data_IF_188508605690
#
_entry.id   IF_188508605690
#
_cell.length_a   1.000
_cell.length_b   1.000
_cell.length_c   1.000
_cell.angle_alpha   90.00
_cell.angle_beta   90.00
_cell.angle_gamma   90.00
#
_symmetry.space_group_name_H-M   'P 1'
#
loop_
_entity.id
_entity.type
_entity.pdbx_description
1 polymer ?
#
# COMPACT_ATOMS: atom_id res chain seq x y z
N UNK A 1 47.83 13.05 21.13
CA UNK A 1 46.34 12.44 21.61
C UNK A 1 45.47 13.91 21.39
N UNK A 2 44.45 13.68 20.06
CA UNK A 2 43.16 15.00 20.58
C UNK A 2 42.09 13.91 19.43
N UNK A 3 41.53 12.92 19.66
CA UNK A 3 39.92 12.60 18.62
C UNK A 3 39.49 13.08 17.81
N UNK A 4 39.99 12.02 16.56
CA UNK A 4 39.13 12.01 15.17
C UNK A 4 37.66 12.33 15.69
N UNK A 5 37.09 13.22 15.31
CA UNK A 5 35.49 13.17 14.65
C UNK A 5 35.24 12.48 13.84
N UNK A 6 34.54 11.10 14.36
CA UNK A 6 33.96 9.87 13.76
C UNK A 6 32.36 10.43 13.33
N UNK A 7 32.19 11.27 12.21
CA UNK A 7 30.85 11.87 11.43
C UNK A 7 29.83 10.85 11.83
N UNK A 8 29.39 10.77 12.78
CA UNK A 8 27.69 10.27 12.59
C UNK A 8 27.06 10.36 11.16
N UNK A 9 26.69 9.92 10.26
CA UNK A 9 26.05 9.79 9.48
C UNK A 9 24.11 9.81 9.61
N UNK A 10 23.53 10.52 10.77
CA UNK A 10 22.04 10.25 11.09
C UNK A 10 21.76 11.01 9.57
N UNK A 11 21.15 9.98 9.07
CA UNK A 11 20.46 10.15 7.39
C UNK A 11 18.62 10.76 8.59
N UNK A 12 18.58 11.83 7.57
CA UNK A 12 17.51 12.67 8.09
C UNK A 12 16.31 11.98 8.10
N UNK A 13 15.13 11.44 8.76
CA UNK A 13 14.02 10.93 8.94
C UNK A 13 13.07 11.45 7.34
N UNK A 14 13.61 12.36 7.12
CA UNK A 14 12.58 13.09 6.15
C UNK A 14 13.03 12.41 4.59
N UNK A 15 13.57 11.60 4.35
CA UNK A 15 13.79 11.10 2.91
C UNK A 15 13.04 9.84 2.35
N UNK A 16 12.30 9.14 3.92
CA UNK A 16 11.97 7.95 3.86
C UNK A 16 10.91 7.56 2.91
N UNK A 17 9.90 8.65 2.28
CA UNK A 17 8.56 8.36 1.54
C UNK A 17 8.03 9.50 1.22
N UNK A 18 7.94 8.99 -0.82
CA UNK A 18 7.75 10.17 -1.52
C UNK A 18 6.61 9.46 -1.93
N UNK A 19 6.09 10.63 -2.55
CA UNK A 19 4.68 10.29 -3.35
C UNK A 19 4.78 9.65 -4.64
N UNK A 20 5.67 9.77 -5.23
CA UNK A 20 6.51 9.12 -6.37
C UNK A 20 6.90 7.57 -6.58
N UNK A 21 6.59 6.64 -5.22
CA UNK A 21 7.08 6.09 -4.67
C UNK A 21 5.71 5.18 -4.65
N UNK A 22 4.53 5.95 -4.53
CA UNK A 22 3.18 4.77 -4.16
C UNK A 22 2.62 4.89 -5.65
N UNK A 23 3.45 6.21 -6.25
CA UNK A 23 2.51 6.18 -8.13
C UNK A 23 3.00 5.03 -8.65
N UNK A 24 4.47 4.33 -8.59
CA UNK A 24 4.89 3.54 -8.92
C UNK A 24 4.80 1.99 -8.63
N UNK A 25 4.26 1.97 -7.27
CA UNK A 25 3.61 0.91 -6.66
C UNK A 25 1.97 0.41 -6.75
N UNK A 26 1.59 1.71 -6.84
CA UNK A 26 -0.19 1.52 -7.73
C UNK A 26 0.30 1.03 -9.32
N UNK A 27 1.06 2.26 -9.90
CA UNK A 27 0.64 1.60 -11.43
C UNK A 27 1.70 -0.10 -11.61
N UNK A 28 2.42 -0.35 -11.17
CA UNK A 28 2.49 -1.84 -11.21
C UNK A 28 1.74 -2.66 -10.74
N UNK A 29 0.84 -2.34 -9.95
CA UNK A 29 -0.04 -3.32 -9.66
C UNK A 29 -1.14 -3.44 -10.25
N UNK A 30 -1.40 -1.79 -10.86
CA UNK A 30 -2.88 -1.54 -11.24
C UNK A 30 -3.11 -1.46 -12.70
N UNK A 31 -2.08 -0.96 -13.39
CA UNK A 31 -2.66 -0.05 -14.15
C UNK A 31 -3.12 -1.03 -15.43
N UNK A 32 -2.84 -2.59 -15.80
CA UNK A 32 -2.96 -3.17 -16.25
C UNK A 32 -4.28 -4.29 -16.22
N UNK A 33 -4.21 -4.59 -14.48
CA UNK A 33 -5.43 -5.32 -14.35
C UNK A 33 -6.98 -4.70 -13.85
N UNK A 34 -6.74 -3.24 -13.47
CA UNK A 34 -7.54 -2.14 -13.15
C UNK A 34 -8.02 -1.03 -13.98
N UNK A 35 -7.61 -0.90 -14.93
CA UNK A 35 -7.07 -0.27 -16.10
C UNK A 35 -6.96 1.36 -15.29
N UNK A 36 -6.26 1.55 -14.18
CA UNK A 36 -6.44 2.24 -13.48
C UNK A 36 -4.81 3.69 -12.87
N UNK A 37 -4.65 4.95 -12.99
CA UNK A 37 -3.38 5.09 -12.99
C UNK A 37 -4.03 5.91 -11.74
N UNK A 38 -2.56 6.28 -10.44
CA UNK A 38 -2.22 7.00 -9.38
C UNK A 38 -1.73 8.35 -10.14
N UNK A 39 -2.12 9.39 -10.26
CA UNK A 39 -1.64 10.57 -11.10
C UNK A 39 -1.62 11.68 -9.52
N UNK A 40 -0.39 12.79 -9.80
CA UNK A 40 -0.57 13.54 -9.36
C UNK A 40 -0.76 14.96 -9.42
N UNK A 41 -2.05 15.26 -8.84
CA UNK A 41 -2.75 16.77 -9.07
C UNK A 41 -1.97 17.79 -8.34
N UNK A 42 -2.20 19.17 -8.45
CA UNK A 42 -2.35 19.89 -7.87
C UNK A 42 -3.43 20.70 -7.04
N UNK A 43 -4.75 20.68 -6.83
CA UNK A 43 -5.46 21.27 -6.39
C UNK A 43 -6.33 20.17 -5.71
N UNK A 44 -7.84 19.70 -5.98
CA UNK A 44 -8.64 18.64 -5.50
C UNK A 44 -7.76 17.40 -5.62
N UNK A 45 -8.32 16.10 -5.12
CA UNK A 45 -8.16 15.19 -5.29
C UNK A 45 -9.04 14.81 -6.15
N UNK A 46 -9.26 13.50 -6.90
CA UNK A 46 -10.71 13.24 -7.75
C UNK A 46 -10.09 12.03 -8.14
N UNK A 47 -11.45 11.72 -8.52
CA UNK A 47 -11.62 10.26 -9.53
C UNK A 47 -11.93 10.38 -10.91
N UNK A 48 -11.42 10.06 -11.76
CA UNK A 48 -11.89 9.93 -12.99
C UNK A 48 -11.81 8.99 -14.05
N UNK A 49 -13.12 8.59 -14.79
CA UNK A 49 -13.35 7.14 -15.06
C UNK A 49 -12.58 7.26 -16.43
N UNK A 50 -11.57 6.54 -17.32
CA UNK A 50 -11.54 6.33 -18.35
C UNK A 50 -12.02 7.15 -18.95
N UNK A 51 -14.11 6.92 -19.41
CA UNK A 51 -14.87 7.61 -20.03
C UNK A 51 -14.70 9.01 -20.41
N UNK A 52 -13.98 10.00 -19.44
CA UNK A 52 -13.11 11.20 -19.15
C UNK A 52 -11.52 11.47 -19.45
N UNK A 53 -11.27 10.51 -19.47
CA UNK A 53 -9.87 10.39 -19.16
C UNK A 53 -9.20 10.05 -21.01
N UNK A 54 -10.06 9.35 -21.78
CA UNK A 54 -9.42 8.84 -23.07
C UNK A 54 -8.94 7.64 -23.26
N UNK A 55 -8.67 7.31 -21.75
CA UNK A 55 -7.15 5.92 -22.08
C UNK A 55 -7.34 4.80 -20.92
N UNK A 56 -7.19 5.33 -19.37
CA UNK A 56 -7.31 4.63 -17.97
C UNK A 56 -7.84 5.74 -17.29
N UNK A 57 -8.12 4.75 -16.52
CA UNK A 57 -9.34 5.43 -15.07
C UNK A 57 -7.75 6.96 -14.30
N UNK A 58 -8.69 7.58 -13.76
CA UNK A 58 -6.86 8.30 -12.54
C UNK A 58 -7.67 8.30 -11.06
N UNK A 59 -6.90 8.54 -10.45
CA UNK A 59 -6.66 7.81 -9.14
C UNK A 59 -5.90 9.65 -9.08
N UNK A 60 -6.47 10.96 -8.47
CA UNK A 60 -6.22 11.81 -8.41
C UNK A 60 -6.22 12.36 -6.96
N UNK A 61 -4.63 12.72 -6.69
CA UNK A 61 -4.67 13.01 -5.04
C UNK A 61 -3.58 14.51 -5.11
N UNK A 62 -4.23 14.94 -3.67
CA UNK A 62 -3.95 16.73 -3.90
C UNK A 62 -2.40 16.89 -3.74
N UNK A 63 -1.55 18.14 -3.83
CA UNK A 63 -1.28 18.54 -3.27
C UNK A 63 1.01 17.70 -3.45
N UNK A 64 0.67 16.86 -4.14
CA UNK A 64 1.83 16.11 -4.12
C UNK A 64 2.01 15.59 -2.64
N UNK A 65 1.56 15.33 -1.61
CA UNK A 65 1.21 14.70 -0.12
C UNK A 65 1.45 13.35 -0.06
N UNK A 66 1.56 12.80 0.36
CA UNK A 66 1.89 11.09 0.75
C UNK A 66 0.57 10.70 1.39
N UNK A 67 0.58 11.48 2.65
CA UNK A 67 -0.75 11.09 3.04
C UNK A 67 -2.14 11.44 2.33
N UNK A 68 -1.87 12.40 1.62
CA UNK A 68 -3.07 12.36 0.16
C UNK A 68 -3.23 11.03 -0.42
N UNK A 69 -2.02 10.89 -1.30
CA UNK A 69 -2.17 9.92 -2.07
C UNK A 69 -2.58 8.26 -1.40
N UNK A 70 -2.12 8.22 0.10
CA UNK A 70 -2.13 6.70 0.67
C UNK A 70 -3.67 7.04 0.85
N UNK A 71 -4.93 8.27 1.35
CA UNK A 71 -6.00 8.43 1.62
C UNK A 71 -6.65 8.57 -0.28
N UNK A 72 -6.68 8.50 -1.12
CA UNK A 72 -6.75 8.50 -2.03
C UNK A 72 -6.86 7.12 -2.37
N UNK A 73 -6.41 5.98 -2.25
CA UNK A 73 -5.57 5.01 -3.01
C UNK A 73 -6.98 3.79 -1.62
N UNK A 74 -6.79 4.72 -0.57
CA UNK A 74 -7.99 3.54 0.54
C UNK A 74 -9.61 4.03 -0.28
N UNK A 75 -9.64 5.49 -0.68
CA UNK A 75 -10.93 4.99 -1.22
C UNK A 75 -11.14 4.38 -2.06
N UNK A 76 -10.39 4.48 -3.38
CA UNK A 76 -10.34 3.61 -4.31
C UNK A 76 -10.38 2.36 -4.28
N UNK A 77 -9.72 1.66 -3.06
CA UNK A 77 -10.02 0.19 -2.64
C UNK A 77 -11.22 -0.04 -2.05
N UNK A 78 -12.00 0.94 -1.38
CA UNK A 78 -13.25 0.91 -1.22
C UNK A 78 -14.26 0.81 -2.38
N UNK A 79 -14.49 1.41 -3.35
CA UNK A 79 -15.10 1.86 -4.46
C UNK A 79 -15.21 0.93 -5.13
N UNK A 80 -16.51 0.35 -5.24
CA UNK A 80 -16.97 -0.86 -6.19
C UNK A 80 -16.65 -0.88 -7.75
N UNK A 81 -16.60 -1.87 -8.23
CA UNK A 81 -16.90 -1.67 -9.74
C UNK A 81 -17.74 -0.44 -10.57
N UNK A 82 -18.81 -0.35 -10.28
CA UNK A 82 -19.61 0.14 -10.94
C UNK A 82 -19.39 1.74 -10.45
N UNK A 83 -19.35 1.98 -9.29
CA UNK A 83 -18.91 3.27 -8.72
C UNK A 83 -17.04 4.06 -9.64
N UNK A 84 -16.30 2.85 -9.73
CA UNK A 84 -15.48 2.88 -10.47
C UNK A 84 -15.86 3.60 -11.82
N UNK A 85 -17.06 3.59 -12.22
CA UNK A 85 -17.23 4.19 -13.87
C UNK A 85 -18.20 5.65 -13.37
N UNK A 86 -17.57 6.17 -12.29
CA UNK A 86 -18.69 7.66 -12.41
C UNK A 86 -17.50 8.51 -11.86
N UNK A 87 -17.51 10.02 -12.04
CA UNK A 87 -16.91 10.79 -11.63
C UNK A 87 -16.87 10.51 -9.97
N UNK A 88 -15.80 10.56 -9.53
CA UNK A 88 -15.81 11.10 -7.91
C UNK A 88 -16.31 9.43 -7.08
N UNK A 89 -16.20 8.42 -7.54
CA UNK A 89 -17.29 7.20 -7.26
C UNK A 89 -18.35 7.47 -7.44
N UNK A 90 -19.20 8.52 -7.68
CA UNK A 90 -20.37 8.82 -7.64
C UNK A 90 -20.79 9.46 -5.82
N UNK A 91 -19.77 9.52 -5.25
CA UNK A 91 -19.97 10.41 -4.02
C UNK A 91 -20.20 11.89 -4.27
N UNK A 92 -21.36 12.06 -2.99
CA UNK A 92 -21.10 13.62 -3.20
C UNK A 92 -20.75 14.24 -2.13
N UNK A 93 -20.41 15.49 -2.65
CA UNK A 93 -19.21 16.35 -1.69
C UNK A 93 -20.36 16.98 -0.81
N UNK A 94 -20.20 16.99 0.46
CA UNK A 94 -20.70 18.13 1.22
C UNK A 94 -19.74 18.98 2.06
N UNK A 95 -19.64 20.13 1.93
CA UNK A 95 -18.05 21.50 1.91
C UNK A 95 -17.93 21.24 3.69
N UNK A 96 -16.82 21.79 3.80
CA UNK A 96 -16.79 21.79 5.30
C UNK A 96 -17.74 22.86 5.52
N UNK A 97 -17.16 22.66 7.21
CA UNK A 97 -18.28 23.63 7.79
C UNK A 97 -19.60 22.65 8.36
N UNK A 98 -19.02 21.26 8.59
CA UNK A 98 -20.33 20.40 8.80
C UNK A 98 -20.87 20.62 10.09
N UNK A 99 -22.37 20.41 10.56
CA UNK A 99 -22.64 20.40 12.02
C UNK A 99 -22.36 19.03 12.66
N UNK A 100 -22.29 19.32 13.99
CA UNK A 100 -22.14 17.75 14.54
C UNK A 100 -22.85 16.31 13.66
N UNK A 101 -24.15 16.85 13.66
CA UNK A 101 -24.79 15.94 13.25
C UNK A 101 -24.39 15.06 11.90
N UNK A 102 -24.04 15.94 10.96
CA UNK A 102 -23.25 15.47 9.64
C UNK A 102 -21.84 15.05 9.93
N UNK A 103 -21.40 15.54 11.19
CA UNK A 103 -20.22 14.82 11.05
C UNK A 103 -19.95 13.90 11.64
N UNK A 104 -21.01 13.18 12.53
CA UNK A 104 -20.93 11.87 12.62
C UNK A 104 -21.73 11.27 11.32
N UNK A 105 -22.44 11.34 10.68
CA UNK A 105 -22.40 10.96 9.10
C UNK A 105 -21.25 10.65 8.34
N UNK A 106 -20.06 11.76 8.26
CA UNK A 106 -19.14 11.77 7.78
C UNK A 106 -18.39 10.93 8.41
N UNK A 107 -18.23 10.81 9.33
CA UNK A 107 -17.37 9.52 10.57
C UNK A 107 -17.79 8.20 10.04
N UNK A 108 -19.31 8.11 10.26
CA UNK A 108 -19.45 6.47 9.66
C UNK A 108 -18.78 6.08 8.07
N UNK A 109 -18.85 6.90 7.24
CA UNK A 109 -18.62 6.36 5.98
C UNK A 109 -17.01 6.67 5.98
N UNK A 110 -16.25 6.99 6.71
CA UNK A 110 -14.93 7.41 6.79
C UNK A 110 -14.36 6.24 7.32
N UNK A 111 -14.91 4.97 8.78
CA UNK A 111 -14.00 4.21 9.06
C UNK A 111 -13.33 3.29 8.19
N UNK A 112 -14.23 3.16 7.39
CA UNK A 112 -13.51 1.94 5.86
C UNK A 112 -12.41 2.29 5.66
N UNK A 113 -12.48 3.71 4.44
CA UNK A 113 -11.42 4.19 3.73
C UNK A 113 -10.30 4.43 4.83
N UNK A 114 -10.66 5.25 6.03
CA UNK A 114 -9.13 5.28 6.62
C UNK A 114 -8.69 4.20 7.49
N UNK A 115 -9.15 2.99 8.04
CA UNK A 115 -9.04 1.88 8.28
C UNK A 115 -7.70 1.22 7.43
N UNK A 116 -8.50 1.04 5.96
CA UNK A 116 -7.19 0.84 4.90
C UNK A 116 -6.12 1.88 4.91
N UNK A 117 -6.32 3.29 4.95
CA UNK A 117 -5.38 3.84 5.05
C UNK A 117 -4.41 3.54 6.40
N UNK A 118 -4.65 3.27 7.40
CA UNK A 118 -3.76 2.99 8.52
C UNK A 118 -3.11 1.94 8.01
N UNK A 119 -4.07 0.87 7.65
CA UNK A 119 -2.93 -0.34 7.10
C UNK A 119 -2.12 -0.64 6.28
N UNK A 120 -2.32 0.81 5.19
CA UNK A 120 -1.13 0.94 4.17
C UNK A 120 -0.32 1.81 4.58
N UNK A 121 -0.14 2.54 5.46
CA UNK A 121 0.31 3.36 6.58
C UNK A 121 1.53 2.66 7.65
N UNK A 122 0.83 1.49 7.99
CA UNK A 122 1.64 0.67 8.80
C UNK A 122 2.60 -0.60 8.15
N UNK A 123 2.15 -0.68 6.93
CA UNK A 123 2.70 -1.72 5.57
C UNK A 123 3.87 -0.50 5.40
N UNK A 124 3.39 0.27 5.10
CA UNK A 124 5.27 1.75 4.28
C UNK A 124 5.98 1.71 5.61
N UNK A 125 6.03 1.70 7.11
CA UNK A 125 6.28 2.31 8.44
C UNK A 125 6.22 3.83 8.25
N UNK A 126 5.02 4.09 7.54
CA UNK A 126 4.46 5.71 7.88
C UNK A 126 3.32 5.80 8.62
N UNK A 127 3.67 6.76 9.40
CA UNK A 127 2.26 7.57 10.34
C UNK A 127 1.25 8.07 10.31
N UNK A 128 0.43 7.48 10.36
CA UNK A 128 -0.98 7.57 10.46
C UNK A 128 -1.82 8.51 11.24
N UNK A 129 -2.53 9.34 10.64
CA UNK A 129 -3.09 10.68 11.44
C UNK A 129 -4.66 10.45 11.26
N UNK A 130 -5.70 10.15 12.13
CA UNK A 130 -7.32 10.22 11.63
C UNK A 130 -7.14 11.82 11.45
N UNK A 131 -8.30 11.53 9.85
CA UNK A 131 -8.47 13.08 9.38
C UNK A 131 -10.33 12.96 9.75
N UNK A 132 -10.84 14.14 10.30
CA UNK A 132 -11.75 14.51 10.54
C UNK A 132 -12.25 15.41 9.71
N UNK A 133 -11.40 16.21 8.76
CA UNK A 133 -11.68 16.99 7.49
C UNK A 133 -13.25 17.93 7.87
N UNK A 134 -13.09 18.51 8.87
CA UNK A 134 -13.66 19.71 8.95
C UNK A 134 -12.70 20.93 9.58
N UNK A 135 -12.37 21.74 8.81
CA UNK A 135 -11.54 23.03 9.40
C UNK A 135 -12.32 24.03 9.94
N UNK A 136 -13.51 24.16 9.02
CA UNK A 136 -14.31 25.53 9.43
C UNK A 136 -15.64 25.14 10.20
N UNK A 137 -15.73 23.64 10.65
CA UNK A 137 -16.71 23.55 11.97
C UNK A 137 -16.57 23.47 13.17
N UNK A 138 -17.17 22.67 14.02
CA UNK A 138 -16.41 21.92 15.26
C UNK A 138 -17.01 20.83 15.17
N UNK A 139 -16.04 19.69 14.78
CA UNK A 139 -16.56 18.21 15.27
C UNK A 139 -16.47 17.32 15.91
N UNK A 140 -16.61 18.07 17.40
CA UNK A 140 -16.99 17.97 18.69
C UNK A 140 -16.09 16.89 19.27
N UNK A 141 -16.27 15.64 19.81
CA UNK A 141 -15.63 14.64 20.01
C UNK A 141 -15.47 13.59 19.38
N UNK A 142 -14.22 13.42 18.92
CA UNK A 142 -14.20 12.39 17.23
C UNK A 142 -13.41 11.15 17.80
N UNK A 143 -12.68 11.08 19.68
CA UNK A 143 -12.81 10.13 20.05
C UNK A 143 -12.96 8.87 19.87
N UNK A 144 -14.59 8.46 19.61
CA UNK A 144 -15.72 7.39 19.10
C UNK A 144 -14.90 7.28 17.75
N UNK A 145 -14.55 7.89 16.90
CA UNK A 145 -14.31 8.14 15.24
C UNK A 145 -12.98 7.29 15.21
N UNK A 146 -11.98 7.78 16.39
CA UNK A 146 -10.84 7.21 16.25
C UNK A 146 -10.42 5.65 16.25
N UNK A 147 -11.09 5.74 17.29
CA UNK A 147 -11.56 4.17 18.57
C UNK A 147 -11.78 3.05 17.06
N UNK A 148 -13.01 3.52 16.36
CA UNK A 148 -13.54 2.59 15.40
C UNK A 148 -13.06 2.10 14.24
N UNK A 149 -12.20 3.64 13.98
CA UNK A 149 -11.28 3.39 12.75
C UNK A 149 -9.93 2.51 12.94
N UNK A 150 -9.22 2.52 14.37
CA UNK A 150 -8.24 1.72 15.55
C UNK A 150 -9.23 -0.26 15.01
N UNK A 151 -10.11 0.11 15.55
CA UNK A 151 -10.91 -1.66 15.41
C UNK A 151 -10.87 -1.99 13.97
N UNK A 152 -11.37 -1.76 12.96
CA UNK A 152 -12.10 -1.65 11.79
C UNK A 152 -10.31 -1.99 11.38
N UNK A 153 -9.16 -1.73 11.50
CA UNK A 153 -7.71 -1.64 11.22
C UNK A 153 -7.29 -2.77 11.36
N UNK A 154 -7.39 -3.07 13.24
CA UNK A 154 -7.24 -4.51 14.27
C UNK A 154 -7.81 -5.42 12.91
N UNK A 155 -9.07 -5.54 12.75
CA UNK A 155 -10.19 -6.46 11.85
C UNK A 155 -9.08 -7.13 10.42
N UNK A 156 -8.53 -5.92 9.94
CA UNK A 156 -7.88 -6.25 8.34
C UNK A 156 -7.10 -6.57 8.74
N UNK A 157 -5.67 -6.81 9.78
CA UNK A 157 -4.83 -7.34 9.52
C UNK A 157 -4.69 -8.60 10.39
N UNK A 158 -5.76 -8.65 11.33
CA UNK A 158 -6.11 -10.41 11.78
C UNK A 158 -6.89 -11.01 10.64
N UNK A 159 -7.78 -10.56 9.73
CA UNK A 159 -8.19 -11.34 8.62
C UNK A 159 -8.25 -10.96 7.17
N UNK A 160 -6.83 -10.00 6.97
CA UNK A 160 -6.44 -10.27 5.84
C UNK A 160 -7.59 -8.72 5.02
N UNK A 161 -7.03 -7.78 4.12
CA UNK A 161 -7.75 -6.69 3.70
C UNK A 161 -8.40 -7.52 2.14
N UNK A 162 -9.35 -6.91 1.76
CA UNK A 162 -9.88 -6.64 0.09
C UNK A 162 -8.89 -6.68 -0.53
N UNK A 163 -9.47 -7.90 -1.79
CA UNK A 163 -8.27 -8.21 -3.14
C UNK A 163 -6.70 -7.00 -3.21
N UNK A 164 -7.52 -5.85 -3.96
CA UNK A 164 -6.87 -4.79 -4.29
C UNK A 164 -5.85 -3.88 -3.17
N UNK A 165 -6.89 -3.73 -2.04
CA UNK A 165 -5.47 -3.69 -0.51
C UNK A 165 -4.94 -4.49 -0.05
N UNK A 166 -5.31 -5.40 -0.27
CA UNK A 166 -4.42 -6.88 0.22
C UNK A 166 -2.87 -6.55 -0.48
N UNK A 167 -3.23 -6.39 -1.73
CA UNK A 167 -2.24 -6.42 -3.49
C UNK A 167 -1.18 -5.39 -2.99
N UNK A 168 -2.09 -4.12 -2.26
CA UNK A 168 -1.64 -2.87 -2.36
C UNK A 168 -0.56 -2.94 -1.39
N UNK A 169 -1.22 -3.26 0.03
CA UNK A 169 -0.37 -3.59 1.17
C UNK A 169 0.89 -4.65 1.45
N UNK A 170 0.86 -5.52 1.06
CA UNK A 170 1.46 -6.48 0.68
C UNK A 170 3.03 -5.96 -0.13
N UNK A 171 3.06 -4.96 -1.44
CA UNK A 171 3.75 -4.37 -1.80
C UNK A 171 4.59 -3.48 -1.46
N UNK A 172 3.69 -2.78 -0.74
CA UNK A 172 4.11 -1.46 0.62
C UNK A 172 4.69 -2.02 1.49
N UNK A 173 4.61 -3.21 2.18
CA UNK A 173 5.53 -3.73 2.83
C UNK A 173 7.04 -4.72 2.52
N UNK A 174 6.58 -5.21 1.52
CA UNK A 174 8.21 -5.43 0.31
C UNK A 174 8.69 -4.26 -0.24
N UNK A 175 7.98 -3.28 -0.41
CA UNK A 175 9.21 -2.38 -1.14
C UNK A 175 10.03 -1.61 0.18
N UNK A 176 9.19 -1.11 1.29
CA UNK A 176 9.72 -0.66 2.28
C UNK A 176 10.40 -2.03 3.64
N UNK A 177 10.73 -2.92 3.64
CA UNK A 177 10.96 -3.90 3.87
C UNK A 177 10.68 -3.69 5.63
N UNK A 178 9.36 -3.67 5.60
CA UNK A 178 9.42 -3.29 7.64
C UNK A 178 8.73 -4.81 8.09
N UNK A 179 8.19 -5.72 7.28
CA UNK A 179 7.68 -7.29 7.83
C UNK A 179 6.55 -7.30 8.14
N UNK A 180 6.05 -6.46 8.10
CA UNK A 180 4.02 -5.91 8.87
C UNK A 180 3.65 -6.83 7.65
N UNK A 181 3.16 -8.45 7.94
CA UNK A 181 2.15 -9.16 7.54
C UNK A 181 0.46 -9.06 7.51
N UNK A 182 -0.35 -9.44 7.41
CA UNK A 182 -2.03 -9.36 7.56
C UNK A 182 -2.33 -11.19 7.66
N UNK A 183 -3.24 -11.81 7.84
CA UNK A 183 -3.55 -13.02 7.72
C UNK A 183 -3.43 -13.61 6.15
N UNK A 184 -3.59 -12.81 5.56
CA UNK A 184 -3.63 -13.14 3.90
C UNK A 184 -2.17 -12.94 3.77
N UNK A 185 -1.46 -12.43 4.02
CA UNK A 185 0.03 -12.10 3.91
C UNK A 185 0.78 -13.12 3.10
N UNK A 186 0.64 -14.31 3.64
CA UNK A 186 1.29 -15.41 3.39
C UNK A 186 0.57 -16.72 3.46
N UNK A 187 0.42 -16.98 1.68
CA UNK A 187 0.60 -18.80 1.34
C UNK A 187 1.90 -18.99 0.21
N UNK A 188 2.26 -18.03 -0.49
CA UNK A 188 3.15 -17.93 -1.22
C UNK A 188 5.09 -18.04 -0.99
N UNK A 189 5.22 -17.21 0.61
CA UNK A 189 6.88 -16.74 0.33
C UNK A 189 7.46 -17.85 1.29
N UNK A 190 7.45 -19.09 0.82
CA UNK A 190 8.72 -20.00 1.39
C UNK A 190 8.82 -20.90 -0.18
N UNK A 191 8.50 -21.19 -1.19
CA UNK A 191 8.66 -22.15 -1.85
C UNK A 191 10.10 -21.84 -3.03
N UNK A 192 10.48 -20.38 -2.92
CA UNK A 192 11.13 -20.53 -3.95
C UNK A 192 12.70 -19.95 -3.57
N UNK A 193 13.51 -21.17 -2.91
CA UNK A 193 14.66 -21.10 -2.74
C UNK A 193 15.74 -21.92 -3.94
N UNK A 194 15.77 -21.61 -4.86
CA UNK A 194 16.91 -22.26 -5.76
C UNK A 194 17.74 -23.14 -5.42
N UNK A 195 18.12 -24.18 -5.40
CA UNK A 195 18.80 -25.29 -4.51
C UNK A 195 20.13 -24.78 -5.69
N UNK A 196 21.05 -23.95 -5.72
CA UNK A 196 22.20 -23.80 -6.40
C UNK A 196 23.33 -25.19 -6.13
N UNK A 197 22.80 -25.93 -7.30
CA UNK A 197 23.99 -27.35 -7.50
C UNK A 197 25.36 -27.09 -7.28
N UNK A 198 26.03 -28.12 -6.28
CA UNK A 198 27.31 -27.57 -6.43
C UNK A 198 27.68 -29.29 -7.10
N UNK A 199 27.57 -28.92 -8.60
CA UNK A 199 28.33 -29.56 -9.42
C UNK A 199 30.05 -30.50 -9.17
N UNK A 200 30.35 -31.28 -8.56
CA UNK A 200 31.30 -31.90 -8.34
C UNK A 200 32.12 -32.10 -9.98
N UNK A 201 33.30 -31.82 -10.14
CA UNK A 201 34.21 -32.75 -11.43
C UNK A 201 34.55 -33.86 -11.07
N UNK A 202 33.81 -34.93 -12.06
CA UNK A 202 34.49 -35.81 -11.83
C UNK A 202 35.05 -36.37 -13.34
N UNK A 203 36.34 -36.74 -13.75
CA UNK A 203 36.85 -36.71 -14.71
C UNK A 203 38.10 -38.04 -14.44
N UNK A 204 37.66 -39.12 -14.79
CA UNK A 204 38.12 -39.90 -14.15
C UNK A 204 37.95 -41.21 -15.85
N UNK A 205 39.30 -41.42 -16.55
CA UNK A 205 38.91 -42.64 -17.14
C UNK A 205 38.72 -43.84 -17.46
N UNK A 206 38.39 -44.96 -18.08
CA UNK A 206 38.39 -46.10 -17.82
C UNK A 206 39.32 -46.75 -18.17
N UNK A 207 40.03 -47.95 -17.35
CA UNK A 207 41.23 -47.98 -17.70
C UNK A 207 40.92 -49.98 -17.41
N UNK A 208 41.12 -50.98 -18.78
CA UNK A 208 40.40 -52.19 -18.79
C UNK A 208 41.62 -53.04 -19.16
N UNK A 209 41.34 -54.16 -18.20
CA UNK A 209 42.02 -55.47 -18.74
C UNK A 209 43.53 -55.64 -18.38
N UNK A 210 43.95 -56.68 -17.80
CA UNK A 210 43.55 -58.18 -18.30
C UNK A 210 42.74 -59.11 -17.47
N UNK A 211 42.26 -60.22 -18.08
CA UNK A 211 41.71 -61.72 -17.62
C UNK A 211 43.14 -62.59 -16.98
N UNK A 212 42.60 -63.18 -16.15
CA UNK A 212 43.01 -64.80 -16.24
C UNK A 212 42.08 -65.69 -15.79
N UNK A 213 42.04 -66.93 -17.13
CA UNK A 213 41.85 -68.11 -16.69
C UNK A 213 40.55 -68.70 -16.24
N UNK A 214 40.11 -70.38 -16.77
CA UNK A 214 39.77 -71.85 -16.41
C UNK A 214 38.22 -71.61 -16.39
N UNK A 215 37.86 -72.58 -17.43
CA UNK A 215 38.19 -73.78 -17.28
C UNK A 215 37.44 -74.10 -19.23
#
# INVERSE_FOLDING_TARGET
MSREKLCSSEVSVAEQHQCEDLIQIFNQLFQDSENTLLVRGDDEPIYLPESMTGNKHQVIFAHGFYASAMHEIAHWCVAGAERRLLEDYGYWYEPDGRSEEQQRLFETVEIVPQAMEKCFCLAAGFKFRVSVDNLNGSPGDTSGFAHNVDLKAQEYLEQGLPDRAQRFFDALAEFYGTGVVTAQSTKDTLSDIPNSQTSACEQGQPVQLPDPVLS
#
